data_IF_365477687367
#
_entry.id   IF_365477687367
#
_cell.length_a   1.000
_cell.length_b   1.000
_cell.length_c   1.000
_cell.angle_alpha   90.00
_cell.angle_beta   90.00
_cell.angle_gamma   90.00
#
_symmetry.space_group_name_H-M   'P 1'
#
loop_
_entity.id
_entity.type
_entity.pdbx_description
1 polymer ?
#
# COMPACT_ATOMS: atom_id res chain seq x y z
N UNK A 1 -88.25 -21.07 32.95
CA UNK A 1 -87.39 -21.30 31.75
C UNK A 1 -87.12 -19.59 31.88
N UNK A 2 -85.63 -19.39 31.86
CA UNK A 2 -85.15 -18.24 31.10
C UNK A 2 -84.60 -16.86 31.98
N UNK A 3 -84.34 -17.22 33.71
CA UNK A 3 -83.38 -16.49 33.86
C UNK A 3 -81.53 -16.72 34.34
N UNK A 4 -81.64 -18.33 34.77
CA UNK A 4 -79.90 -18.87 35.04
C UNK A 4 -79.28 -18.50 34.26
N UNK A 5 -79.21 -18.66 33.00
CA UNK A 5 -78.58 -18.98 31.31
C UNK A 5 -77.33 -17.51 30.82
N UNK A 6 -78.39 -16.57 31.58
CA UNK A 6 -77.20 -15.26 31.38
C UNK A 6 -76.94 -14.52 32.07
N UNK A 7 -76.48 -15.06 32.68
CA UNK A 7 -75.08 -14.49 34.41
C UNK A 7 -73.78 -15.22 33.62
N UNK A 8 -74.12 -16.31 33.23
CA UNK A 8 -72.66 -16.55 32.62
C UNK A 8 -71.93 -16.36 31.27
N UNK A 9 -72.67 -15.77 30.36
CA UNK A 9 -71.91 -15.12 29.52
C UNK A 9 -71.00 -13.82 29.37
N UNK A 10 -72.12 -12.94 31.11
CA UNK A 10 -71.10 -11.63 31.08
C UNK A 10 -69.95 -12.01 31.97
N UNK A 11 -69.53 -13.09 32.55
CA UNK A 11 -68.70 -12.67 33.12
C UNK A 11 -66.96 -13.54 32.28
N UNK A 12 -67.77 -14.54 31.09
CA UNK A 12 -67.03 -15.08 30.18
C UNK A 12 -65.97 -14.04 29.90
N UNK A 13 -66.80 -12.96 28.77
CA UNK A 13 -66.90 -12.14 28.12
C UNK A 13 -65.61 -11.04 28.56
N UNK A 14 -66.24 -10.78 30.30
CA UNK A 14 -65.08 -9.75 31.29
C UNK A 14 -63.62 -10.07 31.32
N UNK A 15 -63.68 -11.82 30.86
CA UNK A 15 -62.11 -13.04 31.52
C UNK A 15 -61.41 -12.35 29.98
N UNK A 16 -62.41 -12.68 28.75
CA UNK A 16 -61.22 -12.73 27.63
C UNK A 16 -60.97 -11.06 27.02
N UNK A 17 -61.71 -10.39 27.30
CA UNK A 17 -60.92 -8.45 27.27
C UNK A 17 -60.14 -7.99 27.66
N UNK A 18 -60.00 -8.69 29.57
CA UNK A 18 -59.08 -8.29 30.23
C UNK A 18 -57.20 -9.11 29.87
N UNK A 19 -57.40 -10.70 29.04
CA UNK A 19 -56.59 -11.05 28.34
C UNK A 19 -55.80 -10.22 27.36
N UNK A 20 -56.73 -10.05 26.26
CA UNK A 20 -56.51 -9.23 25.32
C UNK A 20 -55.58 -7.51 25.15
N UNK A 21 -55.92 -7.22 26.57
CA UNK A 21 -55.37 -5.85 26.60
C UNK A 21 -53.91 -5.89 27.34
N UNK A 22 -53.40 -7.59 27.91
CA UNK A 22 -51.73 -7.31 27.72
C UNK A 22 -51.00 -7.91 26.72
N UNK A 23 -51.28 -8.12 25.49
CA UNK A 23 -50.28 -8.68 24.65
C UNK A 23 -50.34 -7.40 23.65
N UNK A 24 -51.12 -5.98 23.88
CA UNK A 24 -50.64 -4.80 23.21
C UNK A 24 -49.35 -4.37 23.31
N UNK A 25 -48.34 -5.02 24.23
CA UNK A 25 -47.18 -4.39 24.85
C UNK A 25 -45.66 -5.25 24.25
N UNK A 26 -46.12 -5.91 22.87
CA UNK A 26 -44.49 -6.94 22.64
C UNK A 26 -44.53 -5.50 21.37
N UNK A 27 -43.67 -4.45 21.97
CA UNK A 27 -42.21 -3.78 20.85
C UNK A 27 -41.91 -4.72 20.45
N UNK A 28 -41.59 -5.11 18.76
CA UNK A 28 -40.81 -5.59 17.98
C UNK A 28 -39.95 -4.69 17.57
N UNK A 29 -39.02 -5.42 18.79
CA UNK A 29 -36.91 -4.62 18.90
C UNK A 29 -36.99 -4.79 17.63
N UNK A 30 -36.87 -3.18 16.51
CA UNK A 30 -35.96 -3.52 15.68
C UNK A 30 -34.76 -4.00 15.55
N UNK A 31 -34.41 -4.96 15.39
CA UNK A 31 -32.92 -5.76 14.70
C UNK A 31 -32.72 -4.69 13.52
N UNK A 32 -32.00 -3.47 14.16
CA UNK A 32 -31.24 -3.04 13.23
C UNK A 32 -30.12 -2.85 13.36
N UNK A 33 -29.73 -4.04 13.15
CA UNK A 33 -28.62 -4.68 13.04
C UNK A 33 -27.04 -3.09 12.28
N UNK A 34 -26.36 -2.87 13.11
CA UNK A 34 -25.57 -1.89 12.30
C UNK A 34 -24.38 -2.94 11.58
N UNK A 35 -24.53 -3.42 9.95
CA UNK A 35 -23.56 -4.08 9.45
C UNK A 35 -22.53 -2.84 9.32
N UNK A 36 -21.73 -3.42 10.36
CA UNK A 36 -20.28 -2.64 10.56
C UNK A 36 -19.73 -2.76 8.82
N UNK A 37 -19.55 -1.83 7.54
CA UNK A 37 -18.68 -1.93 6.61
C UNK A 37 -17.25 -3.07 6.63
N UNK A 38 -17.14 -4.22 5.82
CA UNK A 38 -15.65 -4.99 6.09
C UNK A 38 -14.62 -4.04 5.68
N UNK A 39 -14.36 -2.53 5.25
CA UNK A 39 -13.65 -1.74 5.37
C UNK A 39 -13.57 -1.37 6.97
N UNK A 40 -14.37 -1.30 7.82
CA UNK A 40 -14.33 -0.79 9.16
C UNK A 40 -13.61 -1.91 9.95
N UNK A 41 -13.64 -2.72 9.34
CA UNK A 41 -13.30 -4.10 10.13
C UNK A 41 -11.10 -4.67 10.26
N UNK A 42 -10.84 -3.65 8.72
CA UNK A 42 -9.66 -4.04 8.37
C UNK A 42 -8.80 -3.22 9.07
N UNK A 43 -7.74 -3.71 10.23
CA UNK A 43 -6.48 -2.83 10.87
C UNK A 43 -6.04 -2.06 9.68
N UNK A 44 -5.59 -0.83 10.44
CA UNK A 44 -4.91 0.49 9.41
C UNK A 44 -3.30 -0.31 9.36
N UNK A 45 -3.06 0.28 8.10
CA UNK A 45 -1.44 -0.12 7.50
C UNK A 45 -0.30 0.12 8.45
N UNK A 46 -0.39 0.88 9.52
CA UNK A 46 0.50 1.37 10.25
C UNK A 46 -0.01 0.74 11.57
N UNK A 47 -0.84 -0.23 11.78
CA UNK A 47 -0.81 -1.07 12.98
C UNK A 47 -0.22 -2.36 13.02
N UNK A 48 0.27 -2.46 14.08
CA UNK A 48 1.06 -3.88 14.62
C UNK A 48 -0.57 -5.17 14.42
N UNK A 49 -0.43 -6.67 13.56
CA UNK A 49 -1.40 -6.88 13.33
C UNK A 49 -0.40 -8.34 14.36
N UNK A 50 -0.94 -8.85 15.73
CA UNK A 50 -0.61 -9.60 16.50
C UNK A 50 -0.81 -11.34 15.33
N UNK A 51 -0.09 -12.33 15.24
CA UNK A 51 0.15 -13.25 14.59
C UNK A 51 0.55 -13.11 13.02
N UNK A 52 0.74 -12.16 12.83
CA UNK A 52 1.92 -11.79 11.20
C UNK A 52 2.86 -12.26 11.55
N UNK A 53 3.82 -13.10 11.32
CA UNK A 53 5.01 -13.01 11.12
C UNK A 53 5.64 -12.44 10.42
N UNK A 54 7.23 -12.36 10.68
CA UNK A 54 8.44 -11.15 9.74
C UNK A 54 7.83 -9.76 9.00
N UNK A 55 8.47 -9.07 8.41
CA UNK A 55 8.02 -7.72 8.00
C UNK A 55 6.31 -7.08 7.72
N UNK A 56 6.37 -6.88 8.60
CA UNK A 56 4.80 -6.22 8.71
C UNK A 56 4.29 -4.98 7.59
N UNK A 57 3.10 -4.67 7.75
CA UNK A 57 2.81 -3.26 6.63
C UNK A 57 3.49 -1.98 7.48
N UNK A 58 3.14 -2.08 8.77
CA UNK A 58 3.67 -0.75 9.77
C UNK A 58 5.21 -0.55 9.50
N UNK A 59 5.97 -1.75 9.47
CA UNK A 59 7.63 -1.81 9.07
C UNK A 59 7.75 -1.02 7.86
N UNK A 60 7.09 -1.73 6.68
CA UNK A 60 7.35 -0.95 5.21
C UNK A 60 6.98 0.42 5.32
N UNK A 61 5.91 0.71 6.02
CA UNK A 61 5.48 2.54 6.11
C UNK A 61 5.89 3.59 7.02
N UNK A 62 6.64 2.44 7.94
CA UNK A 62 7.73 3.49 9.19
C UNK A 62 9.18 3.97 8.17
N UNK A 63 9.58 2.62 7.66
CA UNK A 63 11.00 2.34 6.59
C UNK A 63 11.02 3.61 5.92
N UNK A 64 9.89 3.10 4.57
CA UNK A 64 9.95 3.48 3.59
C UNK A 64 9.76 5.84 3.64
N UNK A 65 9.07 5.95 4.98
CA UNK A 65 9.03 7.01 5.21
C UNK A 65 10.02 7.94 5.81
N UNK A 66 10.79 7.17 6.74
CA UNK A 66 12.00 7.62 7.49
C UNK A 66 12.93 7.46 5.94
N UNK A 67 13.30 6.24 5.20
CA UNK A 67 14.44 6.27 4.21
C UNK A 67 14.09 7.45 2.99
N UNK A 68 12.47 7.42 2.51
CA UNK A 68 12.92 8.66 1.73
C UNK A 68 13.24 10.43 2.09
N UNK A 69 12.28 10.64 3.39
CA UNK A 69 12.53 11.67 4.16
C UNK A 69 14.33 12.31 4.15
N UNK A 70 14.94 11.28 4.46
CA UNK A 70 16.38 11.23 4.78
C UNK A 70 17.03 11.10 3.25
N UNK A 71 16.63 10.64 2.25
CA UNK A 71 17.37 10.86 0.88
C UNK A 71 17.32 12.50 0.37
N UNK A 72 16.08 13.02 1.18
CA UNK A 72 15.85 13.91 0.36
C UNK A 72 16.98 15.18 1.16
N UNK A 73 17.49 14.76 2.42
CA UNK A 73 18.36 15.76 2.83
C UNK A 73 19.49 15.46 2.39
N UNK A 74 20.19 15.15 1.28
CA UNK A 74 21.57 14.56 0.99
C UNK A 74 22.01 15.77 -0.11
N UNK A 75 23.33 16.27 0.04
CA UNK A 75 23.02 17.59 -0.23
C UNK A 75 23.21 17.51 -1.41
N UNK A 76 23.66 16.88 -2.43
CA UNK A 76 23.71 16.75 -3.92
C UNK A 76 22.17 16.14 -4.79
N UNK A 77 21.38 16.06 -3.62
CA UNK A 77 19.87 16.28 -4.01
C UNK A 77 19.05 17.95 -3.51
N UNK A 78 19.47 17.93 -2.16
CA UNK A 78 18.93 19.45 -1.53
C UNK A 78 19.78 20.68 -2.40
N UNK A 79 20.73 20.58 -3.03
CA UNK A 79 21.39 21.86 -3.20
C UNK A 79 21.22 21.72 -4.91
N UNK A 80 21.18 21.08 -5.31
CA UNK A 80 20.99 20.58 -6.62
C UNK A 80 20.05 21.68 -7.74
N UNK A 81 20.50 22.42 -8.59
CA UNK A 81 19.91 23.37 -9.18
C UNK A 81 18.96 22.89 -9.85
N UNK A 82 19.80 21.49 -10.08
CA UNK A 82 18.77 20.88 -11.10
C UNK A 82 18.50 19.55 -11.05
N UNK A 83 17.33 18.99 -11.35
CA UNK A 83 17.14 17.58 -11.30
C UNK A 83 17.60 16.88 -11.06
N UNK A 84 17.53 15.49 -10.24
CA UNK A 84 18.78 14.73 -10.27
C UNK A 84 17.63 13.53 -10.58
N UNK A 85 18.66 12.76 -11.30
CA UNK A 85 17.71 11.58 -11.92
C UNK A 85 18.48 10.20 -11.40
N UNK A 86 17.38 9.62 -10.91
CA UNK A 86 17.77 8.54 -10.20
C UNK A 86 17.07 7.17 -10.81
N UNK A 87 17.70 6.21 -11.20
CA UNK A 87 17.18 4.87 -11.17
C UNK A 87 16.91 4.05 -9.94
N UNK A 88 15.66 3.76 -10.18
CA UNK A 88 15.28 2.57 -8.68
C UNK A 88 15.79 1.11 -9.13
N UNK A 89 16.79 0.64 -9.01
CA UNK A 89 17.50 -0.85 -8.81
C UNK A 89 16.69 -2.00 -8.04
N UNK A 90 17.41 -3.25 -8.35
CA UNK A 90 16.63 -4.12 -7.79
C UNK A 90 16.54 -4.00 -6.01
N UNK A 91 15.53 -5.12 -5.54
CA UNK A 91 15.57 -5.00 -3.57
C UNK A 91 16.36 -6.61 -4.28
N UNK A 92 16.79 -6.75 -2.85
CA UNK A 92 17.68 -8.34 -3.41
C UNK A 92 16.97 -8.71 -1.92
N UNK A 93 16.30 -9.65 -1.51
CA UNK A 93 15.92 -10.71 -0.49
C UNK A 93 16.76 -11.33 -0.24
N UNK A 94 17.97 -11.32 0.86
CA UNK A 94 18.84 -11.87 1.76
C UNK A 94 18.23 -12.31 2.74
N UNK A 95 16.92 -12.38 2.90
CA UNK A 95 16.35 -12.94 4.37
C UNK A 95 16.02 -14.73 4.23
N UNK A 96 15.68 -15.29 5.46
CA UNK A 96 15.35 -16.58 5.58
C UNK A 96 13.65 -16.79 4.67
N UNK A 97 13.14 -15.77 4.63
CA UNK A 97 12.13 -15.40 3.52
C UNK A 97 11.83 -15.18 1.95
N UNK A 98 12.25 -15.71 1.30
CA UNK A 98 12.46 -15.74 -0.09
C UNK A 98 10.98 -15.69 -1.03
N UNK A 99 9.94 -15.86 -0.47
CA UNK A 99 8.52 -15.92 -1.32
C UNK A 99 8.29 -14.17 -1.06
N UNK A 100 9.17 -13.75 0.21
CA UNK A 100 8.11 -12.16 0.48
C UNK A 100 8.94 -11.21 -1.15
N UNK A 101 7.34 -10.42 -1.25
CA UNK A 101 7.45 -9.58 -2.49
C UNK A 101 8.61 -8.25 -2.05
N UNK A 102 9.53 -7.91 -1.81
CA UNK A 102 10.38 -6.58 -1.26
C UNK A 102 9.95 -5.76 -2.30
N UNK A 103 9.75 -5.76 -3.47
CA UNK A 103 9.58 -4.51 -4.71
C UNK A 103 8.51 -3.70 -4.30
N UNK A 104 7.51 -4.20 -3.27
CA UNK A 104 6.61 -3.08 -2.76
C UNK A 104 7.49 -1.77 -2.03
N UNK A 105 8.51 -2.19 -1.17
CA UNK A 105 9.40 -0.79 -0.80
C UNK A 105 9.81 -0.12 -1.32
N UNK A 106 10.55 -0.48 -2.70
CA UNK A 106 10.84 0.28 -3.93
C UNK A 106 9.88 1.37 -4.18
N UNK A 107 8.37 0.54 -4.35
CA UNK A 107 7.56 1.20 -5.19
C UNK A 107 6.95 2.14 -4.24
N UNK A 108 6.63 2.15 -2.89
CA UNK A 108 6.22 2.96 -1.92
C UNK A 108 7.26 4.15 -2.03
N UNK A 109 8.45 4.06 -1.72
CA UNK A 109 9.57 5.20 -1.64
C UNK A 109 9.56 5.77 -3.33
N UNK A 110 8.86 5.15 -4.18
CA UNK A 110 9.48 5.68 -5.78
C UNK A 110 7.78 6.58 -5.13
N UNK A 111 6.68 6.05 -5.05
CA UNK A 111 5.85 7.25 -4.75
C UNK A 111 5.61 8.25 -4.25
N UNK A 112 6.14 8.67 -2.62
CA UNK A 112 6.33 9.21 -1.81
C UNK A 112 7.39 10.09 -2.40
N UNK A 113 8.48 9.69 -3.33
CA UNK A 113 9.35 10.83 -3.97
C UNK A 113 9.19 11.59 -4.69
N UNK A 114 8.23 11.01 -5.91
CA UNK A 114 7.46 11.45 -6.81
C UNK A 114 6.41 12.58 -6.32
N UNK A 115 5.53 12.39 -4.69
CA UNK A 115 4.46 13.17 -4.79
C UNK A 115 5.62 14.03 -3.88
N UNK A 116 6.86 14.77 -3.24
CA UNK A 116 7.02 15.08 -2.29
C UNK A 116 8.52 16.16 -2.95
N UNK A 117 8.93 15.48 -3.81
CA UNK A 117 10.35 15.62 -4.31
C UNK A 117 10.09 15.81 -5.90
N UNK A 118 9.21 15.79 -6.63
CA UNK A 118 9.04 16.12 -8.19
C UNK A 118 9.77 17.12 -8.87
N UNK A 119 10.25 17.95 -8.34
CA UNK A 119 10.69 18.97 -8.24
C UNK A 119 12.47 18.92 -8.80
N UNK A 120 13.10 18.52 -7.39
CA UNK A 120 14.23 17.68 -7.46
C UNK A 120 14.83 16.27 -7.93
N UNK A 121 13.49 15.73 -7.72
CA UNK A 121 14.38 13.89 -8.31
C UNK A 121 13.42 13.56 -9.38
N UNK A 122 14.00 13.12 -10.42
CA UNK A 122 12.99 12.05 -11.34
C UNK A 122 13.92 10.70 -11.12
N UNK A 123 12.52 10.21 -11.85
CA UNK A 123 12.81 8.56 -11.67
C UNK A 123 12.72 7.60 -13.10
N UNK A 124 13.72 6.85 -13.62
CA UNK A 124 13.31 6.87 -15.00
C UNK A 124 13.17 5.13 -14.61
N UNK A 125 12.07 4.63 -15.78
CA UNK A 125 11.61 3.10 -15.39
C UNK A 125 13.19 2.38 -16.34
N UNK A 126 13.12 1.18 -15.93
CA UNK A 126 14.05 0.89 -16.77
C UNK A 126 13.60 0.22 -18.16
N UNK A 127 14.97 0.64 -19.79
CA UNK A 127 14.60 1.22 -20.89
C UNK A 127 13.59 0.30 -21.55
N UNK A 128 13.81 -1.61 -21.14
CA UNK A 128 12.67 -2.86 -21.60
C UNK A 128 11.61 -2.11 -21.75
N UNK A 129 11.40 -1.55 -20.57
CA UNK A 129 9.57 -1.30 -20.06
C UNK A 129 9.31 -0.57 -21.14
N UNK A 130 9.49 0.78 -20.76
CA UNK A 130 9.32 2.24 -21.66
C UNK A 130 9.14 1.96 -23.05
N UNK A 131 10.16 0.77 -23.97
CA UNK A 131 9.89 0.92 -24.96
C UNK A 131 9.23 0.14 -25.34
N UNK A 132 8.44 -1.27 -24.47
CA UNK A 132 7.78 -1.44 -24.99
C UNK A 132 6.21 -0.70 -24.74
N UNK A 133 5.91 0.10 -23.90
CA UNK A 133 5.05 1.25 -23.80
C UNK A 133 5.16 2.55 -25.33
N UNK A 134 6.14 3.04 -25.67
CA UNK A 134 5.98 4.01 -26.46
C UNK A 134 5.77 2.86 -27.96
N UNK A 135 6.39 1.93 -28.30
CA UNK A 135 5.80 1.06 -29.33
C UNK A 135 4.30 0.66 -29.31
N UNK A 136 3.65 0.62 -28.28
CA UNK A 136 2.12 0.55 -27.79
C UNK A 136 1.46 1.56 -28.30
N UNK A 137 2.01 2.42 -27.31
CA UNK A 137 1.07 4.10 -27.48
C UNK A 137 1.75 5.13 -28.23
N UNK A 138 2.96 4.99 -28.56
CA UNK A 138 3.62 5.92 -29.78
C UNK A 138 3.82 5.07 -31.05
N UNK A 139 3.85 3.91 -31.29
CA UNK A 139 4.28 3.52 -32.62
C UNK A 139 3.31 3.00 -32.99
N UNK A 140 1.63 3.33 -32.79
CA UNK A 140 0.79 3.78 -33.67
C UNK A 140 0.14 4.83 -34.39
N UNK A 141 1.19 5.78 -33.89
CA UNK A 141 0.98 7.21 -35.41
C UNK A 141 1.07 7.23 -36.63
N UNK A 142 0.98 6.22 -36.82
CA UNK A 142 1.52 5.87 -38.38
C UNK A 142 0.61 4.88 -38.80
N UNK A 143 -0.56 5.42 -39.30
CA UNK A 143 -1.68 4.98 -39.98
C UNK A 143 -1.66 5.50 -41.08
N UNK A 144 -1.09 4.54 -42.46
CA UNK A 144 -1.21 4.10 -43.71
C UNK A 144 0.21 4.79 -44.00
N UNK A 145 0.68 4.31 -44.97
CA UNK A 145 1.32 5.02 -46.33
C UNK A 145 1.39 6.62 -46.44
N UNK A 146 3.23 6.11 -46.49
CA UNK A 146 4.17 7.23 -47.48
C UNK A 146 5.56 6.75 -47.51
N UNK A 147 5.93 6.85 -48.54
CA UNK A 147 6.88 6.45 -49.13
C UNK A 147 7.91 7.84 -48.85
N UNK A 148 9.05 8.01 -48.94
CA UNK A 148 10.63 8.79 -49.03
C UNK A 148 10.15 9.67 -48.49
N UNK A 149 11.17 10.26 -47.15
CA UNK A 149 11.75 11.15 -47.28
C UNK A 149 12.39 11.51 -46.14
N UNK A 150 13.44 12.08 -45.81
CA UNK A 150 14.22 13.07 -44.59
C UNK A 150 13.02 13.64 -43.80
N UNK A 151 13.36 13.28 -42.53
CA UNK A 151 12.48 14.17 -41.46
C UNK A 151 13.05 13.37 -40.40
N UNK A 152 13.56 14.09 -39.32
CA UNK A 152 14.45 13.32 -38.07
C UNK A 152 13.44 12.75 -37.27
N UNK A 153 13.54 11.41 -36.96
CA UNK A 153 13.05 10.87 -36.11
C UNK A 153 13.59 11.61 -34.28
N UNK A 154 12.05 12.22 -33.73
CA UNK A 154 12.14 13.41 -32.69
C UNK A 154 13.45 12.30 -31.72
N UNK A 155 14.61 12.58 -31.38
CA UNK A 155 15.28 12.71 -30.55
C UNK A 155 15.01 12.37 -29.33
N UNK A 156 14.84 11.44 -28.62
CA UNK A 156 14.03 10.73 -27.88
C UNK A 156 15.63 11.26 -26.90
N UNK A 157 15.29 12.10 -25.67
CA UNK A 157 16.06 13.18 -25.01
C UNK A 157 16.24 11.64 -24.15
N UNK A 158 16.64 10.56 -24.35
CA UNK A 158 16.83 9.30 -22.86
C UNK A 158 17.85 10.36 -21.75
N UNK A 159 17.03 10.52 -20.73
CA UNK A 159 17.49 11.22 -19.29
C UNK A 159 18.74 10.06 -19.18
N UNK A 160 19.64 10.58 -18.53
CA UNK A 160 20.42 9.23 -18.15
C UNK A 160 20.77 9.27 -16.85
N UNK A 161 20.19 8.72 -16.11
CA UNK A 161 20.46 8.08 -14.67
C UNK A 161 21.75 8.58 -14.30
N UNK A 162 21.76 9.08 -12.84
CA UNK A 162 23.02 10.03 -12.23
C UNK A 162 23.58 8.81 -11.36
N UNK A 163 22.15 8.27 -10.61
CA UNK A 163 22.35 7.69 -9.47
C UNK A 163 21.51 6.36 -9.98
N UNK A 164 21.84 5.41 -9.00
CA UNK A 164 21.34 4.38 -8.58
C UNK A 164 20.33 3.74 -7.52
N UNK A 165 19.50 4.02 -6.65
CA UNK A 165 18.94 3.27 -5.58
C UNK A 165 18.41 1.57 -5.76
N UNK A 166 19.44 1.56 -4.58
CA UNK A 166 18.94 -0.11 -4.57
C UNK A 166 19.02 -0.66 -3.53
N UNK A 167 18.03 -2.23 -2.77
CA UNK A 167 18.33 -2.71 -1.32
C UNK A 167 18.58 -3.35 -1.29
N UNK A 168 18.79 -3.62 -0.05
CA UNK A 168 19.70 -5.17 0.62
C UNK A 168 18.84 -5.56 1.95
N UNK A 169 17.83 -6.45 1.65
CA UNK A 169 17.20 -7.05 3.27
C UNK A 169 17.96 -8.19 3.99
N UNK A 170 17.95 -8.43 5.04
CA UNK A 170 18.96 -9.20 5.67
C UNK A 170 18.23 -9.97 6.75
N UNK A 171 17.84 -11.18 7.63
CA UNK A 171 17.90 -11.37 8.40
C UNK A 171 18.69 -12.13 9.55
N UNK A 172 18.37 -12.51 10.42
CA UNK A 172 18.43 -13.25 11.82
C UNK A 172 17.71 -13.81 12.52
N UNK A 173 17.11 -14.84 11.72
CA UNK A 173 16.13 -15.86 12.76
C UNK A 173 16.38 -16.62 13.87
N UNK A 174 16.11 -16.74 15.00
CA UNK A 174 15.83 -17.12 16.64
C UNK A 174 14.73 -18.04 16.65
N UNK A 175 14.19 -18.77 17.31
CA UNK A 175 13.42 -19.73 17.38
C UNK A 175 11.91 -18.56 18.55
N UNK A 176 12.15 -17.63 19.19
CA UNK A 176 11.27 -16.93 19.22
C UNK A 176 11.12 -15.18 18.84
N UNK A 177 12.46 -14.86 17.90
CA UNK A 177 12.24 -13.39 17.07
C UNK A 177 13.17 -13.74 15.90
N UNK A 178 12.54 -12.51 14.89
CA UNK A 178 13.74 -12.83 13.86
C UNK A 178 14.10 -11.29 13.70
N UNK A 179 15.38 -11.05 13.75
CA UNK A 179 15.76 -9.82 13.41
C UNK A 179 16.04 -9.54 12.16
N UNK A 180 15.00 -8.21 11.84
CA UNK A 180 15.48 -7.70 10.44
C UNK A 180 16.54 -6.65 10.00
N UNK A 181 17.39 -6.47 8.98
CA UNK A 181 17.89 -5.28 8.88
C UNK A 181 18.20 -5.14 7.49
N UNK A 182 16.88 -4.31 6.89
CA UNK A 182 17.25 -3.67 5.61
C UNK A 182 17.91 -2.41 5.19
N UNK A 183 18.48 -2.49 4.08
CA UNK A 183 19.60 -1.26 3.56
C UNK A 183 18.94 -0.85 2.54
N UNK A 184 19.61 0.58 2.04
CA UNK A 184 19.00 0.61 1.17
C UNK A 184 20.71 1.71 0.73
N UNK A 185 20.91 2.03 -0.55
CA UNK A 185 22.38 2.46 -0.75
C UNK A 185 22.14 3.52 -2.36
N UNK A 186 22.26 4.71 -2.47
CA UNK A 186 22.37 5.35 -3.21
C UNK A 186 23.69 5.14 -3.99
N UNK A 187 23.65 4.81 -5.01
CA UNK A 187 24.99 5.07 -6.23
C UNK A 187 25.15 6.20 -7.01
N UNK A 188 26.57 6.61 -7.13
CA UNK A 188 26.70 7.63 -8.13
C UNK A 188 27.38 6.52 -9.30
N UNK A 189 26.58 6.50 -10.16
CA UNK A 189 26.79 5.80 -11.33
C UNK A 189 27.96 6.07 -12.31
N UNK A 190 28.13 6.90 -12.47
CA UNK A 190 29.16 7.30 -13.00
C UNK A 190 31.44 7.30 -11.96
N UNK A 191 30.99 7.35 -10.96
CA UNK A 191 32.03 7.32 -9.91
C UNK A 191 31.96 6.12 -9.12
N UNK A 192 31.03 5.27 -9.14
CA UNK A 192 30.74 4.38 -8.16
C UNK A 192 30.71 4.54 -7.01
N UNK A 193 30.56 5.47 -6.29
CA UNK A 193 30.51 5.87 -4.84
C UNK A 193 29.55 5.62 -4.57
N UNK A 194 29.59 5.28 -2.81
CA UNK A 194 28.46 5.19 -2.15
C UNK A 194 28.18 6.34 -1.64
N UNK A 195 27.25 7.40 -2.15
CA UNK A 195 26.91 8.29 -1.91
C UNK A 195 25.94 8.81 -0.47
N UNK A 196 24.89 7.86 -0.44
CA UNK A 196 24.29 7.63 0.54
C UNK A 196 23.79 6.09 1.06
N UNK A 197 23.98 5.79 2.40
CA UNK A 197 23.42 4.69 3.01
C UNK A 197 22.59 4.58 3.74
N UNK A 198 21.38 4.75 3.92
CA UNK A 198 20.22 4.32 4.96
C UNK A 198 19.70 3.42 5.49
N UNK A 199 19.28 2.26 6.79
CA UNK A 199 19.08 1.40 7.56
C UNK A 199 17.84 1.40 7.66
N UNK A 200 16.70 0.21 7.98
CA UNK A 200 15.89 0.03 8.83
C UNK A 200 16.07 -1.25 9.58
N UNK A 201 15.80 -1.13 11.07
CA UNK A 201 16.02 -2.30 11.99
C UNK A 201 14.79 -2.81 12.53
N UNK A 202 14.36 -3.89 12.43
CA UNK A 202 13.88 -4.31 13.16
C UNK A 202 13.43 -5.81 14.02
N UNK A 203 12.42 -6.19 15.17
CA UNK A 203 12.77 -7.68 15.83
C UNK A 203 11.23 -8.13 15.72
N UNK A 204 10.94 -9.02 14.73
CA UNK A 204 9.68 -8.95 14.65
C UNK A 204 9.28 -10.70 15.33
N UNK A 205 8.30 -11.08 16.03
CA UNK A 205 7.88 -12.40 17.03
C UNK A 205 7.88 -13.69 15.81
N UNK A 206 8.05 -15.00 16.08
CA UNK A 206 7.64 -15.69 15.74
C UNK A 206 7.02 -16.66 16.23
N UNK A 207 5.15 -16.39 15.88
CA UNK A 207 4.27 -17.41 17.04
C UNK A 207 3.79 -17.73 15.90
#
# INVERSE_FOLDING_TARGET
MNMLANQWHKNLQRWFLRLMAVSALAMPLSLTGCQKSYSELRPGVSQFVPGDQGLQSRDLVDMTDRLSADLLKIPEIAQNPNKVIIVMASVQNKTSQPWQDDTIYIARMRALLNQYARDRIAFIEPPQETQKLQQQYLGNSGGGFEQNSRGGVPQNTTLVPQYALKGVFYDLPNTATTYHLCTFQLVNLQTGELVWEGHYEVRTLNF
#
